data_IF_178881811701
#
_entry.id   IF_178881811701
#
_cell.length_a   1.000
_cell.length_b   1.000
_cell.length_c   1.000
_cell.angle_alpha   90.00
_cell.angle_beta   90.00
_cell.angle_gamma   90.00
#
_symmetry.space_group_name_H-M   'P 1'
#
loop_
_entity.id
_entity.type
_entity.pdbx_description
1 polymer ?
#
# COMPACT_ATOMS: atom_id res chain seq x y z
N UNK A 1 42.97 -27.88 28.40
CA UNK A 1 42.07 -27.44 29.29
C UNK A 1 41.64 -26.26 28.68
N UNK A 2 40.79 -25.52 28.27
CA UNK A 2 40.66 -24.22 27.07
C UNK A 2 40.45 -22.92 28.01
N UNK A 3 40.71 -21.77 27.58
CA UNK A 3 40.32 -20.25 28.18
C UNK A 3 41.88 -20.02 28.59
N UNK A 4 42.16 -18.86 28.29
CA UNK A 4 40.80 -17.28 27.89
C UNK A 4 41.65 -16.57 27.13
N UNK A 5 40.77 -15.92 26.43
CA UNK A 5 40.61 -14.32 25.73
C UNK A 5 41.81 -13.20 26.05
N UNK A 6 41.94 -12.44 25.13
CA UNK A 6 42.37 -11.13 25.16
C UNK A 6 42.68 -10.18 23.70
N UNK A 7 41.73 -9.11 23.35
CA UNK A 7 42.07 -8.17 22.34
C UNK A 7 41.90 -8.33 20.95
N UNK A 8 41.63 -7.73 19.99
CA UNK A 8 41.77 -7.17 18.96
C UNK A 8 40.54 -6.17 18.71
N UNK A 9 40.93 -4.58 18.58
CA UNK A 9 39.86 -3.93 18.44
C UNK A 9 39.54 -3.92 16.71
N UNK A 10 38.46 -4.82 16.24
CA UNK A 10 38.11 -4.17 15.30
C UNK A 10 37.35 -3.16 15.45
N UNK A 11 37.94 -1.69 14.43
CA UNK A 11 36.83 -0.50 14.44
C UNK A 11 35.75 -1.60 13.50
N UNK A 12 34.80 -1.59 13.66
CA UNK A 12 33.49 -1.95 12.30
C UNK A 12 33.15 -0.91 12.09
N UNK A 13 33.56 0.17 11.60
CA UNK A 13 32.58 1.34 10.89
C UNK A 13 32.03 1.14 9.93
N UNK A 14 30.64 0.39 10.30
CA UNK A 14 29.38 0.47 9.35
C UNK A 14 29.08 1.44 8.96
N UNK A 15 29.43 2.35 8.05
CA UNK A 15 28.61 3.01 7.29
C UNK A 15 27.19 2.67 6.80
N UNK A 16 26.51 1.75 7.72
CA UNK A 16 25.20 1.59 7.63
C UNK A 16 24.27 3.40 7.65
N UNK A 17 24.53 4.34 6.35
CA UNK A 17 23.59 5.28 6.36
C UNK A 17 23.10 4.74 4.84
N UNK A 18 22.27 3.73 5.38
CA UNK A 18 20.72 3.02 4.38
C UNK A 18 20.03 4.53 4.72
N UNK A 19 19.51 4.97 3.73
CA UNK A 19 18.78 5.82 4.05
C UNK A 19 17.62 4.56 4.01
N UNK A 20 16.61 4.43 5.00
CA UNK A 20 15.77 3.73 5.31
C UNK A 20 14.55 4.95 4.26
N UNK A 21 14.19 4.20 3.26
CA UNK A 21 13.45 4.68 2.01
C UNK A 21 12.57 4.43 3.40
N UNK A 22 11.79 5.53 3.80
CA UNK A 22 10.46 5.49 4.68
C UNK A 22 9.25 5.15 3.40
N UNK A 23 9.26 3.98 2.86
CA UNK A 23 7.65 3.27 2.50
C UNK A 23 6.57 3.90 3.43
N UNK A 24 6.09 4.48 2.94
CA UNK A 24 4.71 4.80 3.85
C UNK A 24 3.71 3.72 2.74
N UNK A 25 3.01 3.40 3.56
CA UNK A 25 1.92 2.45 3.00
C UNK A 25 0.43 3.40 2.75
N UNK A 26 -0.39 2.87 1.92
CA UNK A 26 -1.98 2.91 1.81
C UNK A 26 -2.65 1.77 2.08
N UNK A 27 -3.25 1.29 3.10
CA UNK A 27 -4.40 0.23 3.01
C UNK A 27 -5.46 0.50 3.00
N UNK A 28 -6.47 0.41 1.21
CA UNK A 28 -7.54 0.77 0.80
C UNK A 28 -8.59 -0.48 1.67
N UNK A 29 -9.51 -0.79 2.38
CA UNK A 29 -10.45 -1.97 2.45
C UNK A 29 -11.98 -1.17 2.37
N UNK A 30 -12.02 -2.15 1.23
CA UNK A 30 -13.96 -1.74 0.77
C UNK A 30 -14.71 -2.96 0.44
N UNK A 31 -15.82 -2.94 0.29
CA UNK A 31 -16.71 -4.01 -0.34
C UNK A 31 -17.63 -3.61 -1.36
N UNK A 32 -17.67 -4.50 -2.28
CA UNK A 32 -17.81 -4.35 -3.46
C UNK A 32 -19.18 -4.88 -4.06
N UNK A 33 -19.76 -4.91 -4.91
CA UNK A 33 -21.63 -5.59 -5.19
C UNK A 33 -20.66 -6.83 -5.75
N UNK A 34 -20.03 -6.93 -6.97
CA UNK A 34 -19.31 -7.69 -8.03
C UNK A 34 -18.17 -7.77 -8.13
N UNK A 35 -17.28 -8.10 -7.67
CA UNK A 35 -15.74 -8.38 -7.47
C UNK A 35 -15.52 -8.81 -9.31
N UNK A 36 -15.76 -9.34 -10.35
CA UNK A 36 -15.29 -9.67 -10.93
C UNK A 36 -16.00 -8.18 -12.25
N UNK A 37 -16.85 -7.80 -11.91
CA UNK A 37 -17.40 -6.04 -12.60
C UNK A 37 -16.59 -5.37 -12.10
N UNK A 38 -15.91 -5.44 -10.05
CA UNK A 38 -15.14 -4.16 -10.08
C UNK A 38 -14.18 -4.24 -10.83
N UNK A 39 -13.07 -5.34 -10.75
CA UNK A 39 -11.56 -5.52 -11.38
C UNK A 39 -11.35 -4.96 -12.79
N UNK A 40 -12.24 -4.71 -14.02
CA UNK A 40 -11.95 -4.26 -14.80
C UNK A 40 -11.69 -2.44 -14.94
N UNK A 41 -12.83 -2.06 -13.90
CA UNK A 41 -13.01 -0.65 -14.00
C UNK A 41 -11.76 -0.15 -13.00
N UNK A 42 -10.93 -1.17 -11.85
CA UNK A 42 -10.13 -0.81 -11.06
C UNK A 42 -8.60 -0.98 -11.66
N UNK A 43 -8.60 -2.33 -12.95
CA UNK A 43 -7.46 -1.92 -13.54
C UNK A 43 -7.53 -0.71 -14.48
N UNK A 44 -8.74 -0.32 -15.14
CA UNK A 44 -8.73 0.49 -15.98
C UNK A 44 -8.34 2.17 -15.88
N UNK A 45 -7.67 2.03 -14.14
CA UNK A 45 -7.42 3.25 -13.65
C UNK A 45 -6.35 3.20 -12.79
N UNK A 46 -5.53 2.07 -13.17
CA UNK A 46 -4.00 2.21 -12.66
C UNK A 46 -3.13 2.70 -13.03
N UNK A 47 -3.72 4.16 -14.66
CA UNK A 47 -2.38 5.35 -14.88
C UNK A 47 -2.88 6.15 -14.20
N UNK A 48 -4.12 6.46 -13.43
CA UNK A 48 -4.34 7.34 -12.49
C UNK A 48 -3.63 7.49 -11.04
N UNK A 49 -3.59 5.86 -10.66
CA UNK A 49 -2.59 5.48 -9.25
C UNK A 49 -1.57 5.94 -9.54
N UNK A 50 -0.43 5.37 -10.97
CA UNK A 50 0.46 5.52 -11.32
C UNK A 50 1.09 7.04 -10.83
N UNK A 51 0.22 7.78 -12.12
CA UNK A 51 0.57 9.08 -11.73
C UNK A 51 0.72 9.81 -10.30
N UNK A 52 -0.56 9.12 -9.59
CA UNK A 52 -0.67 9.77 -7.88
C UNK A 52 0.59 9.33 -7.05
N UNK A 53 1.44 9.13 -7.92
CA UNK A 53 3.19 7.68 -7.40
C UNK A 53 2.73 7.04 -6.08
N UNK A 54 1.81 5.97 -6.38
CA UNK A 54 1.10 5.07 -5.94
C UNK A 54 1.91 3.81 -6.97
N UNK A 55 2.42 2.79 -6.09
CA UNK A 55 2.34 1.79 -6.92
C UNK A 55 1.30 0.43 -6.20
N UNK A 56 0.92 -0.56 -6.69
CA UNK A 56 0.01 -1.51 -5.80
C UNK A 56 1.08 -2.57 -5.18
N UNK A 57 1.18 -3.01 -4.38
CA UNK A 57 1.93 -3.86 -3.71
C UNK A 57 0.88 -5.10 -3.42
N UNK A 58 -0.34 -4.83 -3.10
CA UNK A 58 -0.83 -6.34 -3.03
C UNK A 58 -2.73 -6.44 -3.38
N UNK A 59 -3.07 -6.70 -4.34
CA UNK A 59 -5.04 -6.95 -4.08
C UNK A 59 -5.49 -8.48 -3.35
N UNK A 60 -5.57 -7.95 -2.45
CA UNK A 60 -6.12 -8.63 -1.79
C UNK A 60 -7.98 -9.22 -1.26
N UNK A 61 -8.31 -10.37 -1.56
CA UNK A 61 -9.39 -10.20 -0.91
C UNK A 61 -9.83 -11.26 0.33
N UNK A 62 -10.56 -11.40 0.77
CA UNK A 62 -11.35 -11.61 2.49
C UNK A 62 -12.00 -12.90 1.56
N UNK A 63 -11.21 -13.93 2.27
CA UNK A 63 -11.14 -15.59 2.19
C UNK A 63 -13.17 -15.65 2.99
N UNK A 64 -13.36 -15.09 3.75
CA UNK A 64 -14.89 -14.96 4.75
C UNK A 64 -15.97 -14.25 3.51
N UNK A 65 -15.73 -13.25 3.00
CA UNK A 65 -15.87 -12.73 2.38
C UNK A 65 -15.24 -11.98 1.01
N UNK A 66 -15.97 -12.73 -0.11
CA UNK A 66 -15.34 -12.53 -0.86
C UNK A 66 -15.47 -11.36 -2.50
N UNK A 67 -16.24 -10.62 -1.70
CA UNK A 67 -16.81 -9.11 -2.18
C UNK A 67 -15.99 -8.06 -1.31
N UNK A 68 -15.35 -8.56 -0.16
CA UNK A 68 -14.36 -7.65 0.36
C UNK A 68 -12.62 -7.67 -0.07
N UNK A 69 -12.48 -6.12 -0.53
CA UNK A 69 -11.87 -6.34 -1.56
C UNK A 69 -10.69 -5.24 -0.21
N UNK A 70 -9.24 -5.80 -0.13
CA UNK A 70 -8.11 -4.87 0.23
C UNK A 70 -7.49 -5.03 -0.46
N UNK A 71 -6.84 -3.68 -0.48
CA UNK A 71 -5.31 -3.11 -1.15
C UNK A 71 -4.18 -2.76 -0.52
N UNK A 72 -3.34 -2.94 -1.06
CA UNK A 72 -1.88 -2.69 -0.48
C UNK A 72 -1.00 -1.37 -1.46
N UNK A 73 -0.85 -0.47 -0.90
CA UNK A 73 -0.67 0.80 -2.46
C UNK A 73 1.09 1.07 -1.33
N UNK A 74 1.80 0.78 -2.00
CA UNK A 74 3.32 1.94 -1.57
C UNK A 74 3.38 3.17 -2.12
N UNK A 75 3.59 4.07 -0.81
CA UNK A 75 3.66 5.71 -1.92
C UNK A 75 4.75 6.08 -1.39
N UNK A 76 5.69 7.20 -2.34
CA UNK A 76 6.31 7.91 -2.11
C UNK A 76 6.35 9.25 -1.46
N UNK A 77 5.25 9.29 -1.78
CA UNK A 77 4.59 10.76 -1.12
C UNK A 77 3.19 10.73 -0.97
N UNK A 78 3.37 10.66 0.84
CA UNK A 78 2.24 10.58 1.87
C UNK A 78 1.22 11.92 1.29
N UNK A 79 1.38 12.55 1.20
CA UNK A 79 0.04 13.97 0.51
C UNK A 79 -0.13 13.70 -0.95
N UNK A 80 0.69 13.58 -1.90
CA UNK A 80 -0.22 12.90 -3.28
C UNK A 80 -0.88 11.98 -3.15
N UNK A 81 -0.60 11.10 -1.97
CA UNK A 81 -1.55 10.11 -1.79
C UNK A 81 -2.57 9.99 -1.14
N UNK A 82 -2.62 11.00 -0.06
CA UNK A 82 -3.89 11.81 0.26
C UNK A 82 -4.51 12.19 -0.16
N UNK A 83 -4.35 12.88 -1.52
CA UNK A 83 -4.74 13.88 -2.25
C UNK A 83 -5.76 13.14 -3.03
N UNK A 84 -5.39 12.31 -3.67
CA UNK A 84 -5.66 11.30 -4.60
C UNK A 84 -7.10 10.55 -4.13
N UNK A 85 -6.69 9.76 -2.86
CA UNK A 85 -7.75 9.06 -1.91
C UNK A 85 -8.70 10.04 -0.98
N UNK A 86 -8.83 11.46 -2.02
CA UNK A 86 -9.45 12.83 -1.28
C UNK A 86 -10.42 12.90 -2.83
N UNK A 87 -9.67 12.29 -3.94
CA UNK A 87 -10.12 12.90 -4.82
C UNK A 87 -11.29 12.47 -5.35
N UNK A 88 -12.32 13.51 -6.26
CA UNK A 88 -13.45 13.32 -6.84
C UNK A 88 -13.85 11.85 -7.83
N UNK A 89 -12.60 11.90 -8.68
CA UNK A 89 -12.68 10.88 -9.75
C UNK A 89 -12.49 9.39 -8.93
N UNK A 90 -11.44 9.48 -7.92
CA UNK A 90 -11.65 8.35 -7.19
C UNK A 90 -13.49 7.77 -6.36
N UNK A 91 -13.81 8.56 -6.31
CA UNK A 91 -14.68 8.19 -5.93
C UNK A 91 -16.31 8.27 -7.28
N UNK A 92 -16.24 9.05 -8.08
CA UNK A 92 -17.04 8.39 -8.71
C UNK A 92 -16.76 6.96 -9.49
N UNK A 93 -15.56 6.45 -9.29
CA UNK A 93 -14.65 5.00 -10.05
C UNK A 93 -15.25 4.38 -9.24
N UNK A 94 -15.32 4.15 -7.59
CA UNK A 94 -15.39 3.75 -6.78
C UNK A 94 -17.55 2.94 -7.08
N UNK A 95 -17.91 4.54 -6.97
CA UNK A 95 -19.32 4.66 -7.80
C UNK A 95 -19.96 3.85 -8.52
N UNK A 96 -19.37 3.65 -9.98
CA UNK A 96 -19.21 2.93 -11.05
C UNK A 96 -18.88 1.31 -10.92
N UNK A 97 -18.05 1.38 -9.89
CA UNK A 97 -17.51 0.00 -9.75
C UNK A 97 -18.21 -0.54 -9.04
N UNK A 98 -19.24 -0.12 -8.04
CA UNK A 98 -20.38 -0.81 -7.20
C UNK A 98 -19.65 -1.13 -6.07
N UNK A 99 -18.99 -0.06 -5.58
CA UNK A 99 -18.89 -0.10 -4.24
C UNK A 99 -19.79 0.05 -3.23
N UNK A 100 -19.67 -1.04 -2.07
CA UNK A 100 -21.57 -0.85 -1.48
C UNK A 100 -21.24 0.05 -0.20
N UNK A 101 -20.02 0.22 0.15
CA UNK A 101 -19.58 0.82 1.73
C UNK A 101 -18.44 1.90 1.54
N UNK A 102 -18.61 2.55 2.98
CA UNK A 102 -17.62 3.77 2.98
C UNK A 102 -15.82 2.92 2.97
N UNK A 103 -15.29 3.68 2.16
CA UNK A 103 -14.26 2.17 2.14
C UNK A 103 -13.54 3.20 3.38
N UNK A 104 -12.54 2.46 4.23
CA UNK A 104 -11.70 2.45 5.62
C UNK A 104 -10.33 2.70 4.48
N UNK A 105 -9.76 3.73 4.73
CA UNK A 105 -8.57 4.02 4.64
C UNK A 105 -7.16 4.33 5.68
N UNK A 106 -6.24 3.41 5.24
CA UNK A 106 -5.34 3.48 6.93
C UNK A 106 -4.09 4.04 6.07
N UNK A 107 -3.33 4.36 6.80
CA UNK A 107 -1.95 5.35 6.73
C UNK A 107 -0.84 4.64 7.49
N UNK A 108 0.10 3.60 6.88
CA UNK A 108 1.42 2.75 7.14
C UNK A 108 2.26 2.75 7.16
N UNK A 109 3.23 2.99 7.92
CA UNK A 109 4.81 3.29 8.16
C UNK A 109 5.89 1.85 8.19
#
# INVERSE_FOLDING_TARGET
MFRQSVRLPYIFCRTNNERKLIMNYILIRHKVADFAKWKPAYDGHASARASAGLKEEHLLRNIDNPNEVILLFSAQDLDKAKAFAASPDLRERMQQGGVTDKPDIYLLK
#
